data_IF_484016135128
#
_entry.id   IF_484016135128
#
_cell.length_a   1.000
_cell.length_b   1.000
_cell.length_c   1.000
_cell.angle_alpha   90.00
_cell.angle_beta   90.00
_cell.angle_gamma   90.00
#
_symmetry.space_group_name_H-M   'P 1'
#
loop_
_entity.id
_entity.type
_entity.pdbx_description
1 polymer ?
#
# COMPACT_ATOMS: atom_id res chain seq x y z
N UNK A 1 -23.17 4.52 -6.18
CA UNK A 1 -21.70 3.79 -6.67
C UNK A 1 -21.50 2.77 -5.66
N UNK A 2 -21.46 1.89 -6.05
CA UNK A 2 -20.60 0.16 -5.26
C UNK A 2 -19.60 0.66 -4.68
N UNK A 3 -19.38 1.17 -2.95
CA UNK A 3 -18.06 0.86 -2.51
C UNK A 3 -16.92 -0.58 -3.19
N UNK A 4 -16.37 -0.02 -4.06
CA UNK A 4 -15.14 -0.79 -4.57
C UNK A 4 -14.24 -1.10 -3.19
N UNK A 5 -14.06 -2.13 -2.84
CA UNK A 5 -13.33 -2.78 -1.77
C UNK A 5 -11.97 -2.39 -2.27
N UNK A 6 -11.18 -1.70 -1.16
CA UNK A 6 -9.77 -1.46 -1.74
C UNK A 6 -8.96 -2.62 -1.83
N UNK A 7 -8.36 -2.44 -3.05
CA UNK A 7 -7.10 -3.70 -3.09
C UNK A 7 -6.13 -3.59 -2.26
N UNK A 8 -5.45 -5.18 -2.31
CA UNK A 8 -4.90 -6.21 -1.35
C UNK A 8 -5.76 -5.92 0.34
N UNK A 9 -6.51 -6.76 0.45
CA UNK A 9 -7.74 -7.18 1.70
C UNK A 9 -6.35 -7.79 2.87
N UNK A 10 -7.28 -7.42 4.17
CA UNK A 10 -6.02 -7.85 4.91
C UNK A 10 -5.89 -9.31 5.47
N UNK A 11 -5.41 -10.10 4.72
CA UNK A 11 -5.21 -11.46 4.70
C UNK A 11 -4.45 -12.12 5.77
N UNK A 12 -3.51 -11.42 6.31
CA UNK A 12 -2.98 -11.47 7.60
C UNK A 12 -4.47 -11.52 8.72
N UNK A 13 -5.15 -11.45 8.63
CA UNK A 13 -6.69 -11.65 10.05
C UNK A 13 -7.02 -13.44 9.59
N UNK A 14 -6.10 -13.86 8.73
CA UNK A 14 -6.65 -15.67 8.77
C UNK A 14 -5.16 -16.13 9.10
N UNK A 15 -4.10 -15.71 9.24
CA UNK A 15 -3.54 -16.36 10.36
C UNK A 15 -3.37 -15.56 11.54
N UNK A 16 -3.97 -14.50 12.08
CA UNK A 16 -4.46 -14.38 13.53
C UNK A 16 -5.47 -15.12 13.99
N UNK A 17 -6.23 -15.77 13.21
CA UNK A 17 -7.58 -16.41 13.32
C UNK A 17 -6.74 -17.98 14.09
N UNK A 18 -5.95 -18.53 13.05
CA UNK A 18 -4.68 -19.92 13.19
C UNK A 18 -4.25 -19.93 14.99
N UNK A 19 -3.91 -18.59 14.90
CA UNK A 19 -2.98 -18.26 16.04
C UNK A 19 -3.94 -18.35 17.63
N UNK A 20 -5.05 -17.46 17.25
CA UNK A 20 -6.27 -17.21 18.45
C UNK A 20 -7.24 -16.43 17.83
N UNK A 21 -8.74 -17.14 17.82
CA UNK A 21 -9.86 -16.30 17.44
C UNK A 21 -10.05 -15.37 18.40
N UNK A 22 -10.11 -14.60 19.40
CA UNK A 22 -10.40 -13.45 19.93
C UNK A 22 -9.27 -12.37 19.37
N UNK A 23 -7.97 -12.90 19.67
CA UNK A 23 -6.98 -11.77 18.32
C UNK A 23 -7.90 -11.37 17.14
N UNK A 24 -8.00 -12.53 16.51
CA UNK A 24 -8.46 -12.27 14.97
C UNK A 24 -9.73 -10.91 15.55
N UNK A 25 -10.74 -11.45 16.36
CA UNK A 25 -12.03 -10.83 16.61
C UNK A 25 -11.62 -9.22 16.84
N UNK A 26 -10.41 -9.11 17.66
CA UNK A 26 -10.30 -7.80 18.24
C UNK A 26 -9.30 -7.27 17.11
N UNK A 27 -8.58 -7.55 16.32
CA UNK A 27 -8.28 -6.80 15.39
C UNK A 27 -9.38 -7.12 14.15
N UNK A 28 -9.91 -7.58 13.87
CA UNK A 28 -11.13 -7.02 12.90
C UNK A 28 -11.51 -5.76 13.32
N UNK A 29 -11.95 -5.81 14.11
CA UNK A 29 -12.95 -4.69 14.57
C UNK A 29 -12.05 -3.63 14.75
N UNK A 30 -10.33 -3.81 14.93
CA UNK A 30 -9.69 -2.19 15.15
C UNK A 30 -9.47 -2.14 13.43
N UNK A 31 -9.49 -3.27 12.79
CA UNK A 31 -9.60 -2.68 11.41
C UNK A 31 -10.35 -1.77 10.86
N UNK A 32 -11.83 -2.37 11.28
CA UNK A 32 -12.99 -1.15 11.01
C UNK A 32 -13.07 -0.38 11.52
N UNK A 33 -12.45 0.34 12.76
CA UNK A 33 -12.36 1.81 13.01
C UNK A 33 -11.31 2.38 12.61
N UNK A 34 -10.21 1.52 12.11
CA UNK A 34 -9.31 2.72 11.56
C UNK A 34 -9.64 2.60 9.77
N UNK A 35 -10.07 1.70 9.11
CA UNK A 35 -9.75 2.07 7.47
C UNK A 35 -11.60 1.26 7.11
N UNK A 36 -12.58 1.37 8.12
CA UNK A 36 -14.08 1.09 7.76
C UNK A 36 -14.96 2.10 8.59
N UNK A 37 -14.57 3.63 9.45
CA UNK A 37 -15.28 3.96 10.09
C UNK A 37 -16.61 4.92 9.42
N UNK A 38 -17.44 4.44 9.97
CA UNK A 38 -19.29 5.30 8.78
C UNK A 38 -19.05 6.52 9.01
N UNK A 39 -18.23 7.15 9.50
CA UNK A 39 -18.10 8.95 9.71
C UNK A 39 -16.46 9.47 10.05
N UNK A 40 -15.76 8.84 8.95
CA UNK A 40 -14.07 8.86 9.22
C UNK A 40 -14.04 11.04 8.77
N UNK A 41 -13.04 11.31 9.69
CA UNK A 41 -12.88 12.74 9.80
C UNK A 41 -11.74 13.11 8.35
N UNK A 42 -10.74 12.29 8.15
CA UNK A 42 -10.36 12.29 6.81
C UNK A 42 -10.80 11.17 5.73
N UNK A 43 -10.05 11.75 4.84
CA UNK A 43 -10.90 11.11 3.59
C UNK A 43 -9.95 9.71 3.06
N UNK A 44 -10.44 8.63 2.88
CA UNK A 44 -9.66 7.55 2.40
C UNK A 44 -8.20 7.75 1.48
N UNK A 45 -8.25 8.09 0.38
CA UNK A 45 -7.10 9.00 0.17
C UNK A 45 -5.93 9.22 0.96
N UNK A 46 -6.58 10.69 1.88
CA UNK A 46 -5.40 11.12 2.78
C UNK A 46 -5.00 9.94 3.55
N UNK A 47 -5.96 9.06 4.01
CA UNK A 47 -5.64 8.01 5.45
C UNK A 47 -4.52 7.10 4.45
N UNK A 48 -4.37 6.55 3.49
CA UNK A 48 -3.49 5.84 2.59
C UNK A 48 -2.19 6.73 2.52
N UNK A 49 -2.24 8.30 2.26
CA UNK A 49 -0.69 8.46 2.09
C UNK A 49 -0.25 8.88 3.53
N UNK A 50 -0.96 9.36 4.38
CA UNK A 50 -0.58 9.05 5.46
C UNK A 50 0.11 7.97 6.28
N UNK A 51 -0.53 6.87 5.82
CA UNK A 51 -0.14 5.33 6.28
C UNK A 51 1.21 5.11 5.47
N UNK A 52 1.18 5.43 3.71
CA UNK A 52 2.29 5.03 3.28
C UNK A 52 3.77 5.80 3.72
N UNK A 53 2.71 7.43 4.10
CA UNK A 53 4.40 7.95 4.71
C UNK A 53 5.03 7.28 5.83
N UNK A 54 4.23 7.42 7.02
CA UNK A 54 4.21 5.99 8.27
C UNK A 54 5.14 5.04 8.18
N UNK A 55 4.67 4.12 6.93
CA UNK A 55 5.29 2.99 6.56
C UNK A 55 6.66 3.39 6.23
N UNK A 56 7.05 4.39 5.32
CA UNK A 56 8.41 4.80 5.12
C UNK A 56 9.33 5.00 6.15
N UNK A 57 8.39 5.62 7.14
CA UNK A 57 9.64 6.33 8.21
C UNK A 57 9.65 5.60 9.13
N UNK A 58 9.10 4.46 9.17
CA UNK A 58 9.11 2.70 10.02
C UNK A 58 10.03 1.89 9.25
N UNK A 59 10.43 2.10 8.07
CA UNK A 59 11.27 0.84 7.57
C UNK A 59 10.78 -0.12 6.94
N UNK A 60 9.46 -0.01 7.28
CA UNK A 60 8.07 -1.15 6.23
C UNK A 60 7.72 -0.96 5.27
N UNK A 61 8.78 -1.27 3.89
CA UNK A 61 8.64 -0.57 2.65
C UNK A 61 7.45 -1.52 2.07
N UNK A 62 7.64 -3.50 2.90
CA UNK A 62 6.56 -3.87 1.89
C UNK A 62 5.37 -3.38 2.33
N UNK A 63 4.66 -2.49 3.71
CA UNK A 63 3.69 -2.09 3.94
C UNK A 63 3.09 -0.85 3.31
N UNK A 64 4.93 -0.16 3.28
CA UNK A 64 4.15 1.01 2.15
C UNK A 64 4.10 0.84 0.57
N UNK A 65 4.61 -0.08 0.25
CA UNK A 65 3.97 -0.92 -1.48
C UNK A 65 2.73 -1.29 -1.29
N UNK A 66 2.14 -1.48 -0.67
CA UNK A 66 0.48 -2.01 -0.14
C UNK A 66 -0.61 -0.20 -0.02
N UNK A 67 0.25 0.69 0.76
CA UNK A 67 -0.27 1.64 0.67
C UNK A 67 -0.57 2.20 -0.03
N UNK A 68 0.81 2.74 -0.93
CA UNK A 68 0.89 3.05 -2.33
C UNK A 68 -0.03 2.53 -3.26
N UNK A 69 -0.48 1.40 -3.28
CA UNK A 69 -1.11 0.87 -4.70
C UNK A 69 -2.57 1.47 -4.09
N UNK A 70 -2.79 1.20 -2.61
CA UNK A 70 -4.31 1.47 -2.86
C UNK A 70 -4.53 3.03 -2.56
N UNK A 71 -3.49 4.08 -2.32
CA UNK A 71 -3.96 5.52 -2.45
C UNK A 71 -4.39 5.56 -3.96
N UNK A 72 -3.33 5.40 -4.78
CA UNK A 72 -3.35 5.55 -6.48
C UNK A 72 -4.75 4.72 -7.36
N UNK A 73 -5.10 3.56 -6.15
CA UNK A 73 -6.60 3.18 -6.57
C UNK A 73 -7.84 4.22 -6.08
N UNK A 74 -7.63 4.77 -5.26
CA UNK A 74 -8.47 5.81 -4.69
C UNK A 74 -8.39 7.29 -5.41
N UNK A 75 -7.03 7.27 -6.29
CA UNK A 75 -7.26 8.76 -7.06
C UNK A 75 -6.54 9.68 -7.07
N UNK A 76 -4.96 9.16 -6.66
CA UNK A 76 -3.70 9.69 -6.18
C UNK A 76 -3.24 10.18 -7.36
N UNK A 77 -3.00 11.19 -7.84
CA UNK A 77 -2.41 11.40 -8.92
C UNK A 77 -1.05 11.01 -8.93
N UNK A 78 0.17 11.56 -9.98
CA UNK A 78 1.71 10.95 -9.98
C UNK A 78 2.06 12.13 -9.00
N UNK A 79 1.30 13.66 -10.05
CA UNK A 79 1.94 14.91 -9.19
C UNK A 79 2.08 14.52 -7.68
N UNK A 80 1.24 14.59 -7.02
CA UNK A 80 1.04 14.04 -5.49
C UNK A 80 1.76 12.87 -4.78
N UNK A 81 2.51 11.60 -5.63
CA UNK A 81 3.17 10.95 -5.29
C UNK A 81 4.67 11.58 -5.37
N UNK A 82 4.97 12.24 -6.78
CA UNK A 82 6.28 12.98 -6.86
C UNK A 82 6.46 14.11 -5.57
N UNK A 83 5.64 14.70 -5.49
CA UNK A 83 5.90 15.51 -3.46
C UNK A 83 6.20 14.42 -2.42
N UNK A 84 5.05 13.60 -2.31
CA UNK A 84 5.28 12.73 -1.50
C UNK A 84 7.12 12.18 -1.58
N UNK A 85 7.29 11.41 -2.86
CA UNK A 85 8.57 10.83 -2.96
C UNK A 85 9.79 12.22 -2.73
N UNK A 86 9.44 13.13 -3.06
CA UNK A 86 10.14 14.30 -3.01
C UNK A 86 10.32 14.48 -1.31
N UNK A 87 9.30 14.41 -0.12
CA UNK A 87 9.48 14.68 1.14
C UNK A 87 10.35 13.48 1.63
N UNK A 88 10.16 12.16 1.05
CA UNK A 88 10.52 11.02 1.99
C UNK A 88 12.35 11.11 1.81
N UNK A 89 12.73 12.12 0.60
CA UNK A 89 14.02 11.79 0.06
C UNK A 89 14.45 13.05 1.20
N UNK A 90 13.82 14.34 1.32
CA UNK A 90 14.05 15.31 2.24
C UNK A 90 13.82 14.49 3.37
N UNK A 91 12.96 14.18 3.86
CA UNK A 91 12.94 14.00 5.63
C UNK A 91 13.81 12.34 5.95
N UNK A 92 14.12 11.56 5.10
CA UNK A 92 15.17 10.22 5.45
C UNK A 92 16.54 10.39 4.97
N UNK A 93 16.72 11.73 4.08
CA UNK A 93 17.85 11.98 3.94
C UNK A 93 18.43 11.26 1.76
N UNK A 94 19.10 12.11 1.50
CA UNK A 94 19.30 11.58 -0.23
C UNK A 94 19.96 9.83 -0.08
N UNK A 95 21.33 9.64 0.63
CA UNK A 95 21.60 8.43 0.83
C UNK A 95 20.44 7.67 1.23
N UNK A 96 19.76 8.05 2.36
CA UNK A 96 18.79 6.17 2.65
C UNK A 96 17.45 6.14 1.93
N UNK A 97 17.57 7.25 0.62
CA UNK A 97 16.65 7.14 -0.57
C UNK A 97 17.23 6.73 -1.13
N UNK A 98 18.69 6.69 -1.41
CA UNK A 98 19.33 5.87 -2.64
C UNK A 98 19.65 4.44 -2.04
N UNK A 99 19.91 4.08 -0.99
CA UNK A 99 20.24 2.98 -0.74
C UNK A 99 18.97 1.69 0.13
N UNK A 100 18.06 2.23 0.49
CA UNK A 100 16.44 1.32 0.82
C UNK A 100 15.79 2.00 -0.07
N UNK A 101 14.96 2.97 -0.10
CA UNK A 101 13.67 3.33 -1.02
C UNK A 101 13.89 3.20 -2.25
N UNK A 102 15.09 3.65 -3.07
CA UNK A 102 15.30 2.94 -4.60
C UNK A 102 14.97 1.62 -4.80
N UNK A 103 15.71 0.65 -4.55
CA UNK A 103 15.74 -0.39 -4.84
C UNK A 103 14.86 -1.35 -4.40
N UNK A 104 13.82 -0.72 -3.75
CA UNK A 104 12.16 -1.76 -2.60
C UNK A 104 11.19 -1.42 -4.25
N UNK A 105 10.44 -2.58 -3.60
CA UNK A 105 9.48 -3.17 -4.42
C UNK A 105 8.68 -1.47 -4.22
N UNK A 106 8.82 -0.78 -3.23
CA UNK A 106 7.95 0.61 -3.51
C UNK A 106 8.23 1.91 -4.36
N UNK A 107 9.21 1.80 -4.76
CA UNK A 107 9.86 2.89 -6.22
C UNK A 107 9.49 1.85 -7.23
N UNK A 108 9.93 0.68 -7.21
CA UNK A 108 9.24 -0.05 -8.46
C UNK A 108 7.89 0.43 -8.81
N UNK A 109 6.68 0.11 -7.88
CA UNK A 109 5.47 0.47 -8.23
C UNK A 109 5.56 1.47 -8.26
N UNK A 110 5.82 2.68 -7.46
CA UNK A 110 5.79 4.25 -8.24
C UNK A 110 6.09 4.56 -9.55
N UNK A 111 7.20 3.59 -9.70
CA UNK A 111 7.82 3.66 -11.38
C UNK A 111 7.10 3.23 -12.44
N UNK A 112 6.23 2.08 -12.10
CA UNK A 112 5.00 1.36 -12.87
C UNK A 112 4.75 2.43 -13.48
N UNK A 113 4.12 3.07 -11.98
CA UNK A 113 2.47 4.10 -12.42
C UNK A 113 2.68 5.10 -13.75
N UNK A 114 4.47 5.79 -13.11
CA UNK A 114 4.50 6.69 -13.77
C UNK A 114 5.07 6.44 -15.67
N UNK A 115 5.25 5.49 -15.48
CA UNK A 115 5.71 4.57 -16.77
C UNK A 115 4.62 4.44 -17.29
N UNK A 116 3.38 3.95 -17.03
CA UNK A 116 2.43 3.65 -17.66
C UNK A 116 1.38 4.77 -17.43
N UNK A 117 1.46 5.32 -17.15
CA UNK A 117 0.61 6.45 -17.13
C UNK A 117 0.76 7.35 -18.13
N UNK A 118 2.48 7.68 -18.73
CA UNK A 118 3.09 8.21 -19.85
C UNK A 118 2.95 7.59 -20.91
N UNK A 119 2.36 5.89 -20.67
CA UNK A 119 2.49 4.72 -21.98
C UNK A 119 0.98 5.17 -22.57
N UNK A 120 0.20 6.12 -21.57
CA UNK A 120 -1.13 6.43 -22.24
C UNK A 120 -2.32 5.32 -21.41
N UNK A 121 -1.96 4.28 -20.82
CA UNK A 121 -2.83 3.41 -19.90
C UNK A 121 -3.73 4.07 -18.81
N UNK A 122 -5.13 3.32 -18.98
CA UNK A 122 -5.97 4.07 -18.13
C UNK A 122 -5.74 3.23 -16.93
N UNK A 123 -6.30 4.01 -15.97
CA UNK A 123 -5.65 3.89 -14.36
C UNK A 123 -6.34 2.76 -14.18
N UNK A 124 -7.60 2.01 -14.20
CA UNK A 124 -7.65 0.61 -14.30
C UNK A 124 -6.87 -0.79 -14.75
N UNK A 125 -5.81 -0.57 -15.62
CA UNK A 125 -5.05 -1.11 -16.27
C UNK A 125 -3.86 -1.13 -15.71
N UNK A 126 -3.86 0.07 -14.65
CA UNK A 126 -2.41 0.43 -13.95
C UNK A 126 -2.46 -0.26 -12.71
N UNK A 127 -3.67 0.06 -12.06
CA UNK A 127 -4.26 -0.90 -10.54
C UNK A 127 -3.99 -2.22 -11.18
N UNK A 128 -4.81 -3.24 -12.36
CA UNK A 128 -4.14 -4.56 -12.25
C UNK A 128 -3.25 -4.84 -12.38
N UNK A 129 -2.00 -4.07 -13.14
CA UNK A 129 -0.63 -4.11 -13.09
C UNK A 129 -0.01 -4.17 -11.82
N UNK A 130 -0.15 -3.45 -11.41
CA UNK A 130 0.07 -3.40 -9.85
C UNK A 130 -0.15 -4.04 -8.77
N UNK A 131 -1.59 -4.64 -8.68
CA UNK A 131 -1.89 -6.04 -8.01
C UNK A 131 -1.00 -7.21 -8.61
N UNK A 132 -1.20 -7.42 -10.28
CA UNK A 132 -0.35 -8.76 -10.60
C UNK A 132 0.80 -8.64 -9.83
N UNK A 133 2.00 -7.31 -9.99
CA UNK A 133 3.36 -7.59 -9.73
C UNK A 133 3.49 -7.03 -8.14
N UNK A 134 2.71 -6.39 -7.72
CA UNK A 134 3.05 -5.96 -5.81
C UNK A 134 1.97 -6.15 -5.38
N UNK A 135 0.76 -7.15 -5.67
CA UNK A 135 -0.21 -7.94 -4.91
C UNK A 135 0.31 -9.02 -3.58
N UNK A 136 -0.42 -9.66 -3.34
CA UNK A 136 -0.50 -10.92 -2.30
C UNK A 136 0.32 -12.11 -3.04
N UNK A 137 0.48 -12.21 -4.12
CA UNK A 137 1.23 -13.18 -4.38
C UNK A 137 2.99 -13.19 -4.87
N UNK A 138 2.89 -11.25 -4.87
CA UNK A 138 4.41 -11.17 -4.67
C UNK A 138 5.23 -11.27 -3.54
N UNK A 139 6.32 -12.41 -3.48
CA UNK A 139 7.04 -12.65 -2.13
C UNK A 139 7.46 -11.57 -1.41
N UNK A 140 7.57 -10.23 -1.71
CA UNK A 140 8.54 -9.14 -1.69
C UNK A 140 7.04 -8.22 -0.62
N UNK A 141 5.96 -8.39 -1.38
CA UNK A 141 4.78 -7.82 -0.54
C UNK A 141 3.49 -8.72 -0.19
N UNK A 142 3.55 -9.69 -0.19
CA UNK A 142 2.38 -10.87 0.55
C UNK A 142 2.23 -10.73 1.49
N UNK A 143 1.80 -11.16 2.28
CA UNK A 143 1.12 -11.45 3.71
C UNK A 143 0.83 -12.90 4.37
N UNK A 144 0.90 -13.49 2.99
CA UNK A 144 1.06 -14.82 3.16
C UNK A 144 2.24 -15.61 2.72
N UNK A 145 2.20 -16.35 4.34
CA UNK A 145 3.50 -17.45 4.11
C UNK A 145 3.35 -18.71 3.08
N UNK A 146 4.12 -18.50 1.75
CA UNK A 146 3.38 -19.91 0.83
C UNK A 146 4.36 -20.91 2.17
N UNK A 147 3.58 -21.48 2.28
CA UNK A 147 3.90 -23.06 3.03
C UNK A 147 4.16 -23.85 1.81
N UNK A 148 6.01 -24.06 1.41
CA UNK A 148 6.31 -25.38 0.53
C UNK A 148 5.23 -26.37 1.18
N UNK A 149 4.60 -27.34 0.15
CA UNK A 149 4.37 -28.53 0.07
C UNK A 149 5.56 -29.27 0.16
#
# INVERSE_FOLDING_TARGET
>A
MKKQSPPLRPTALVNFKKTDSRLASIVGNFWKLVWSDDNPAFDQKTKYLLSLANAVGAGRLRQATRELVKAYATGTSTAELDELFTLFVWNQGVGHFASEIGPSALFAAYQLIKTQEEQGLPAEDIITNLLRNFGEDNPDVGTQSRMTE
#
